data_IF_614825917434
#
_entry.id   IF_614825917434
#
_cell.length_a   1.000
_cell.length_b   1.000
_cell.length_c   1.000
_cell.angle_alpha   90.00
_cell.angle_beta   90.00
_cell.angle_gamma   90.00
#
_symmetry.space_group_name_H-M   'P 1'
#
loop_
_entity.id
_entity.type
_entity.pdbx_description
1 polymer ?
#
# COMPACT_ATOMS: atom_id res chain seq x y z
N UNK A 1 2.19 54.75 -68.53
CA UNK A 1 2.97 54.45 -67.32
C UNK A 1 2.09 53.16 -67.04
N UNK A 2 3.19 51.64 -66.54
CA UNK A 2 2.44 50.56 -66.28
C UNK A 2 1.61 50.21 -65.35
N UNK A 3 0.15 49.51 -66.19
CA UNK A 3 -0.88 48.95 -65.05
C UNK A 3 -0.37 47.73 -64.24
N UNK A 4 -0.37 48.02 -62.96
CA UNK A 4 -0.27 46.73 -61.93
C UNK A 4 -1.25 45.53 -62.04
N UNK A 5 -0.53 44.88 -62.84
CA UNK A 5 -1.28 43.79 -63.41
C UNK A 5 -1.63 43.00 -62.40
N UNK A 6 -0.50 43.36 -61.11
CA UNK A 6 -0.48 42.09 -59.73
C UNK A 6 -0.60 42.52 -58.74
N UNK A 7 -1.97 43.80 -58.40
CA UNK A 7 -2.08 44.16 -56.90
C UNK A 7 -3.00 43.21 -56.56
N UNK A 8 -3.70 42.11 -57.20
CA UNK A 8 -4.15 41.40 -56.18
C UNK A 8 -3.16 40.19 -55.61
N UNK A 9 -2.26 39.77 -55.70
CA UNK A 9 -0.89 38.92 -55.43
C UNK A 9 -0.62 39.70 -53.67
N UNK A 10 -0.66 41.18 -54.26
CA UNK A 10 -0.10 42.09 -52.55
C UNK A 10 -1.36 41.78 -51.84
N UNK A 11 -2.63 42.09 -52.13
CA UNK A 11 -3.86 41.82 -51.52
C UNK A 11 -3.82 40.36 -50.83
N UNK A 12 -3.22 39.08 -51.70
CA UNK A 12 -3.38 37.66 -51.49
C UNK A 12 -1.94 37.78 -50.02
N UNK A 13 -1.35 38.13 -50.62
CA UNK A 13 0.47 38.21 -49.27
C UNK A 13 -0.44 38.82 -48.35
N UNK A 14 -1.10 39.92 -48.29
CA UNK A 14 -1.36 40.57 -47.54
C UNK A 14 -2.60 39.17 -46.00
N UNK A 15 -3.48 38.96 -47.39
CA UNK A 15 -4.31 38.14 -46.29
C UNK A 15 -4.05 36.89 -45.31
N UNK A 16 -2.96 36.19 -46.52
CA UNK A 16 -1.84 35.29 -45.96
C UNK A 16 -1.14 35.61 -44.49
N UNK A 17 -0.25 36.80 -44.88
CA UNK A 17 0.43 37.23 -43.48
C UNK A 17 -1.11 37.16 -42.23
N UNK A 18 -2.07 37.67 -42.31
CA UNK A 18 -2.81 38.27 -41.79
C UNK A 18 -3.48 37.06 -40.74
N UNK A 19 -3.64 36.06 -41.52
CA UNK A 19 -4.03 34.50 -40.87
C UNK A 19 -2.57 33.91 -40.37
N UNK A 20 -1.39 33.99 -41.00
CA UNK A 20 -0.50 32.59 -41.12
C UNK A 20 0.46 33.34 -39.49
N UNK A 21 0.16 34.88 -39.51
CA UNK A 21 1.05 35.08 -38.10
C UNK A 21 0.41 34.80 -37.23
N UNK A 22 -1.06 35.19 -36.93
CA UNK A 22 -1.68 34.61 -36.01
C UNK A 22 -1.34 33.24 -35.56
N UNK A 23 -1.62 32.32 -36.84
CA UNK A 23 -1.35 30.80 -36.51
C UNK A 23 0.23 30.37 -36.18
N UNK A 24 1.03 31.27 -36.13
CA UNK A 24 2.78 30.63 -35.99
C UNK A 24 2.66 31.58 -34.45
N UNK A 25 2.29 32.75 -34.18
CA UNK A 25 2.31 33.31 -32.88
C UNK A 25 1.44 32.53 -31.55
N UNK A 26 0.61 32.04 -32.32
CA UNK A 26 -0.67 31.53 -31.38
C UNK A 26 -0.60 30.16 -31.59
N UNK A 27 0.14 29.36 -32.24
CA UNK A 27 0.38 27.92 -32.47
C UNK A 27 0.69 27.25 -30.94
N UNK A 28 0.18 26.52 -30.24
CA UNK A 28 0.46 25.78 -29.44
C UNK A 28 2.21 25.04 -29.61
N UNK A 29 2.91 26.20 -29.16
CA UNK A 29 4.22 25.27 -28.44
C UNK A 29 4.04 23.93 -27.45
N UNK A 30 4.17 22.99 -28.74
CA UNK A 30 4.45 21.76 -27.25
C UNK A 30 5.54 22.38 -26.17
N UNK A 31 4.72 23.08 -25.18
CA UNK A 31 5.90 23.26 -23.95
C UNK A 31 6.53 21.87 -23.76
N UNK A 32 7.87 21.54 -23.81
CA UNK A 32 8.55 20.78 -23.26
C UNK A 32 7.84 19.99 -22.41
N UNK A 33 7.43 18.07 -22.31
CA UNK A 33 6.52 17.58 -21.63
C UNK A 33 7.29 17.87 -20.13
N UNK A 34 6.61 18.57 -19.13
CA UNK A 34 7.13 18.44 -18.21
C UNK A 34 7.58 16.89 -17.40
N UNK A 35 8.71 17.02 -17.11
CA UNK A 35 9.37 15.39 -16.45
C UNK A 35 8.18 14.72 -15.70
N UNK A 36 8.16 13.31 -16.05
CA UNK A 36 6.69 12.72 -15.64
C UNK A 36 6.90 12.18 -14.11
N UNK A 37 5.89 12.71 -13.03
CA UNK A 37 6.55 12.30 -11.62
C UNK A 37 6.51 10.93 -11.67
N UNK A 38 5.99 10.04 -13.04
CA UNK A 38 6.57 8.30 -12.65
C UNK A 38 8.22 8.05 -12.92
N UNK A 39 8.46 9.31 -13.43
CA UNK A 39 10.17 9.11 -13.85
C UNK A 39 11.04 9.42 -12.36
N UNK A 40 10.63 9.72 -11.27
CA UNK A 40 11.19 10.08 -10.03
C UNK A 40 10.82 8.67 -9.13
N UNK A 41 9.68 7.59 -9.66
CA UNK A 41 9.27 6.35 -8.46
C UNK A 41 10.83 5.61 -8.86
N UNK A 42 11.29 5.37 -7.27
CA UNK A 42 11.72 4.24 -6.94
C UNK A 42 11.33 2.95 -7.93
N UNK A 43 12.08 2.50 -8.75
CA UNK A 43 12.11 1.13 -9.64
C UNK A 43 11.90 -0.07 -8.34
N UNK A 44 10.89 -0.57 -8.38
CA UNK A 44 10.81 -1.69 -7.57
C UNK A 44 12.12 -3.25 -7.74
N UNK A 45 12.01 -3.56 -6.66
CA UNK A 45 13.14 -4.73 -7.25
C UNK A 45 12.51 -5.53 -7.76
N UNK A 46 13.50 -6.43 -8.26
CA UNK A 46 12.80 -7.96 -9.12
C UNK A 46 12.59 -8.79 -8.45
N UNK A 47 11.70 -9.27 -8.58
CA UNK A 47 10.71 -10.25 -7.22
C UNK A 47 11.79 -11.45 -8.04
N UNK A 48 12.20 -12.34 -6.46
CA UNK A 48 13.11 -13.91 -6.95
C UNK A 48 11.64 -14.77 -6.80
N UNK A 49 11.39 -15.65 -7.39
CA UNK A 49 10.41 -16.45 -7.18
C UNK A 49 10.69 -17.60 -6.50
N UNK A 50 9.70 -17.51 -5.60
CA UNK A 50 10.11 -18.37 -4.39
C UNK A 50 9.31 -20.13 -4.51
N UNK A 51 8.59 -20.32 -5.42
CA UNK A 51 7.70 -21.84 -5.91
C UNK A 51 8.98 -22.49 -6.08
N UNK A 52 9.70 -22.93 -5.93
CA UNK A 52 11.12 -23.47 -6.31
C UNK A 52 12.29 -23.31 -5.22
N UNK A 53 12.59 -22.34 -4.25
CA UNK A 53 13.24 -22.06 -2.69
C UNK A 53 12.51 -22.42 -2.17
N UNK A 54 11.32 -22.69 -1.60
CA UNK A 54 10.82 -22.89 -0.44
C UNK A 54 10.16 -24.04 -0.98
N UNK A 55 10.85 -25.20 0.26
CA UNK A 55 10.59 -26.96 0.36
C UNK A 55 9.55 -27.00 1.43
N UNK A 56 8.96 -26.02 2.39
CA UNK A 56 8.72 -26.83 3.45
C UNK A 56 8.83 -28.31 4.26
N UNK A 57 8.22 -29.23 4.69
CA UNK A 57 6.70 -28.78 5.54
C UNK A 57 6.86 -27.27 6.46
N UNK A 58 5.58 -26.97 6.66
CA UNK A 58 5.63 -25.63 7.48
C UNK A 58 4.53 -26.48 8.84
N UNK A 59 4.52 -26.97 9.95
CA UNK A 59 3.78 -26.87 10.99
C UNK A 59 3.12 -25.89 11.52
N UNK A 60 3.45 -24.74 11.67
CA UNK A 60 3.33 -23.22 12.17
C UNK A 60 3.79 -22.40 11.43
N UNK A 61 2.66 -21.62 11.02
CA UNK A 61 3.50 -20.21 10.58
C UNK A 61 4.22 -19.60 11.07
N UNK A 62 5.02 -19.43 12.25
CA UNK A 62 6.94 -19.22 12.99
C UNK A 62 7.46 -20.24 11.75
N UNK A 63 7.26 -21.23 11.58
CA UNK A 63 8.24 -22.23 10.75
C UNK A 63 8.62 -21.68 9.19
N UNK A 64 7.39 -20.99 8.85
CA UNK A 64 7.32 -19.65 7.81
C UNK A 64 8.47 -18.85 7.68
N UNK A 65 8.05 -18.20 8.33
CA UNK A 65 9.20 -17.06 9.07
C UNK A 65 10.43 -17.46 9.33
N UNK A 66 10.57 -18.27 9.96
CA UNK A 66 12.03 -18.87 10.37
C UNK A 66 12.79 -19.03 9.29
N UNK A 67 12.05 -19.66 7.98
CA UNK A 67 12.88 -19.89 6.81
C UNK A 67 12.86 -19.22 6.18
N UNK A 68 12.12 -17.42 6.16
CA UNK A 68 12.43 -16.59 5.42
C UNK A 68 13.44 -15.71 6.30
N UNK A 69 13.42 -16.00 7.58
CA UNK A 69 14.53 -15.35 7.85
C UNK A 69 15.91 -15.96 7.37
N UNK A 70 16.33 -16.86 7.18
CA UNK A 70 17.30 -17.15 6.65
C UNK A 70 18.01 -16.49 5.22
N UNK A 71 17.14 -16.16 4.62
CA UNK A 71 17.58 -15.11 3.38
C UNK A 71 17.48 -14.07 3.80
N UNK A 72 16.62 -13.53 4.77
CA UNK A 72 16.19 -11.94 4.99
C UNK A 72 16.57 -11.75 6.57
N UNK A 73 17.36 -11.90 7.44
CA UNK A 73 17.94 -11.65 8.05
C UNK A 73 17.11 -10.38 9.20
N UNK A 74 17.57 -9.30 7.99
CA UNK A 74 17.12 -7.68 9.09
C UNK A 74 15.69 -7.93 8.98
N UNK A 75 15.10 -8.53 7.70
CA UNK A 75 13.76 -7.72 7.32
C UNK A 75 12.67 -7.95 8.66
N UNK A 76 12.77 -8.82 9.62
CA UNK A 76 11.71 -8.89 10.83
C UNK A 76 11.85 -7.91 12.04
N UNK A 77 13.32 -7.57 12.12
CA UNK A 77 13.80 -6.47 12.63
C UNK A 77 13.00 -5.08 12.31
N UNK A 78 13.92 -4.83 11.01
CA UNK A 78 13.15 -3.46 10.03
C UNK A 78 11.85 -3.32 10.18
N UNK A 79 11.20 -4.03 10.04
CA UNK A 79 9.47 -4.03 10.41
C UNK A 79 8.91 -4.11 12.04
N UNK A 80 9.59 -4.59 12.86
CA UNK A 80 9.52 -4.48 14.14
C UNK A 80 9.52 -2.90 14.73
N UNK A 81 10.04 -2.52 14.25
CA UNK A 81 10.54 -0.85 14.59
C UNK A 81 9.32 -0.05 14.02
N UNK A 82 8.05 -0.59 13.35
CA UNK A 82 7.42 0.34 12.77
C UNK A 82 5.68 0.16 13.39
N UNK A 83 5.17 0.96 12.44
CA UNK A 83 3.73 1.10 14.01
C UNK A 83 2.82 0.27 12.79
N UNK A 84 3.36 -1.18 12.05
CA UNK A 84 2.95 -1.58 11.49
C UNK A 84 2.78 -2.95 13.03
N UNK A 85 3.81 -3.46 13.27
CA UNK A 85 4.08 -3.90 14.33
C UNK A 85 3.58 -3.36 15.59
N UNK A 86 3.74 -2.49 16.12
CA UNK A 86 4.05 -1.62 17.61
C UNK A 86 2.43 -1.53 17.80
N UNK A 87 2.12 -0.82 16.68
CA UNK A 87 0.90 -0.35 16.73
C UNK A 87 0.39 0.60 17.41
N UNK A 88 1.52 1.50 17.65
CA UNK A 88 1.66 2.75 18.36
C UNK A 88 2.97 3.79 17.70
N UNK A 89 2.90 4.76 17.50
CA UNK A 89 3.61 5.81 17.30
C UNK A 89 4.45 6.01 18.29
N UNK A 90 5.58 6.79 18.20
CA UNK A 90 6.39 7.17 18.57
C UNK A 90 6.16 8.21 20.38
N UNK A 91 6.48 7.94 21.06
CA UNK A 91 6.56 9.51 21.80
C UNK A 91 5.59 10.54 21.61
N UNK A 92 4.61 10.87 21.45
CA UNK A 92 4.37 12.38 21.48
C UNK A 92 3.69 13.28 22.80
N UNK A 93 4.47 14.53 23.00
CA UNK A 93 3.90 15.40 24.07
C UNK A 93 2.56 16.47 23.79
N UNK A 94 1.82 16.25 24.33
CA UNK A 94 0.20 16.48 24.25
C UNK A 94 0.40 18.03 25.72
N UNK A 95 -0.76 18.93 25.32
CA UNK A 95 -0.75 20.13 25.91
C UNK A 95 -0.82 19.74 27.69
N UNK A 96 -2.13 18.54 27.73
CA UNK A 96 -3.00 18.34 28.77
C UNK A 96 -2.08 16.90 29.57
N UNK A 97 -0.87 16.39 29.62
CA UNK A 97 -0.40 15.40 30.13
C UNK A 97 0.97 16.15 30.01
N UNK A 98 2.15 15.84 31.38
CA UNK A 98 3.14 16.45 31.83
C UNK A 98 4.35 15.47 31.48
N UNK A 99 3.87 14.14 30.83
CA UNK A 99 4.36 13.04 30.52
C UNK A 99 3.90 12.76 28.88
N UNK A 100 5.17 12.54 27.49
CA UNK A 100 4.93 12.08 26.48
C UNK A 100 3.88 10.50 26.69
N UNK A 101 2.84 10.93 25.57
CA UNK A 101 2.17 9.45 25.31
C UNK A 101 2.25 9.10 23.78
N UNK A 102 2.48 7.54 23.79
CA UNK A 102 2.17 7.21 22.41
C UNK A 102 0.49 6.83 22.21
N UNK A 103 0.61 7.44 20.97
CA UNK A 103 -1.00 6.75 20.22
C UNK A 103 -0.92 5.71 19.27
N UNK A 104 -1.59 4.57 18.70
CA UNK A 104 -2.53 3.74 17.64
C UNK A 104 -3.12 2.71 18.43
N UNK A 105 -3.18 2.15 17.16
CA UNK A 105 -4.27 0.80 17.35
C UNK A 105 -4.20 0.45 18.83
N UNK A 106 -3.21 0.35 19.57
CA UNK A 106 -2.96 -0.05 20.90
C UNK A 106 -3.53 0.22 22.04
N UNK A 107 -3.68 1.62 22.05
CA UNK A 107 -4.30 2.42 22.96
C UNK A 107 -5.29 3.21 22.94
N UNK A 108 -5.74 3.45 21.35
CA UNK A 108 -6.60 4.06 21.29
C UNK A 108 -8.09 3.77 21.46
N UNK A 109 -9.21 4.52 21.16
CA UNK A 109 -10.71 4.22 21.56
C UNK A 109 -11.26 4.96 20.64
N UNK A 110 -11.91 4.35 20.13
CA UNK A 110 -12.94 4.72 18.43
C UNK A 110 -14.56 4.51 19.15
N UNK A 111 -15.19 5.01 18.49
CA UNK A 111 -17.07 4.84 18.47
C UNK A 111 -17.41 3.58 17.43
N UNK A 112 -16.46 2.90 16.97
CA UNK A 112 -16.69 1.66 16.45
C UNK A 112 -17.00 0.68 17.28
N UNK A 113 -15.74 -0.34 16.90
CA UNK A 113 -15.79 -1.24 17.78
C UNK A 113 -14.74 -1.30 19.38
N UNK A 114 -15.04 0.34 19.58
CA UNK A 114 -14.36 0.46 20.74
C UNK A 114 -12.86 0.87 20.85
N UNK A 115 -12.37 -0.68 21.35
CA UNK A 115 -10.88 -1.02 21.72
C UNK A 115 -10.14 -1.83 21.26
N UNK A 116 -9.17 -2.49 21.27
CA UNK A 116 -8.48 -3.88 20.72
C UNK A 116 -8.55 -4.34 22.18
N UNK A 117 -8.33 -4.10 23.10
CA UNK A 117 -8.40 -4.58 24.33
C UNK A 117 -10.31 -5.47 24.87
N UNK A 118 -10.27 -6.82 24.73
CA UNK A 118 -11.29 -7.81 24.86
C UNK A 118 -11.59 -8.19 23.82
N UNK A 119 -11.20 -7.74 22.39
CA UNK A 119 -11.52 -8.37 20.81
C UNK A 119 -10.62 -8.55 20.25
N UNK A 120 -9.69 -9.27 20.77
CA UNK A 120 -8.34 -9.12 20.45
C UNK A 120 -8.57 -10.56 18.83
N UNK A 121 -9.42 -11.47 19.32
CA UNK A 121 -9.65 -12.15 18.37
C UNK A 121 -10.38 -11.86 16.81
N UNK A 122 -10.77 -10.60 16.95
CA UNK A 122 -10.89 -10.03 15.64
C UNK A 122 -9.80 -8.67 15.31
N UNK A 123 -9.59 -7.98 16.34
CA UNK A 123 -8.93 -7.12 15.66
C UNK A 123 -7.84 -7.51 15.61
N UNK A 124 -6.95 -8.67 15.95
CA UNK A 124 -5.01 -9.16 15.56
C UNK A 124 -5.67 -9.82 14.44
N UNK A 125 -6.38 -10.20 13.70
CA UNK A 125 -6.53 -10.48 12.16
C UNK A 125 -6.03 -9.26 11.34
N UNK A 126 -6.03 -8.16 11.67
CA UNK A 126 -5.44 -7.00 11.19
C UNK A 126 -3.69 -6.32 11.62
N UNK A 127 -3.27 -7.40 12.13
CA UNK A 127 -1.63 -7.22 13.26
C UNK A 127 -0.84 -8.07 11.98
N UNK A 128 0.31 -7.58 11.97
CA UNK A 128 1.09 -7.96 10.69
C UNK A 128 2.20 -9.16 11.95
N UNK A 129 1.57 -10.12 12.71
CA UNK A 129 1.74 -11.25 13.59
C UNK A 129 0.70 -11.90 13.60
N UNK A 130 1.38 -12.83 14.07
CA UNK A 130 1.15 -14.15 14.45
C UNK A 130 0.47 -14.58 16.21
N UNK A 131 -0.71 -15.10 17.06
CA UNK A 131 -0.68 -15.19 18.21
C UNK A 131 -1.15 -14.24 19.00
N UNK A 132 -1.29 -12.97 18.46
CA UNK A 132 -1.41 -12.14 20.27
C UNK A 132 -3.04 -12.49 20.54
N UNK A 133 -3.52 -13.20 21.94
CA UNK A 133 -4.35 -13.46 22.11
C UNK A 133 -5.13 -12.96 23.08
N UNK A 134 -4.22 -12.33 23.85
CA UNK A 134 -4.24 -11.56 25.07
C UNK A 134 -4.62 -9.57 25.17
N UNK A 135 -5.11 -9.01 25.92
CA UNK A 135 -4.64 -7.74 26.27
C UNK A 135 -4.68 -7.47 27.83
N UNK A 136 -3.56 -7.04 28.04
CA UNK A 136 -2.32 -6.44 27.45
C UNK A 136 -1.65 -7.65 26.94
N UNK A 137 -1.08 -7.64 25.97
CA UNK A 137 0.04 -8.88 25.38
C UNK A 137 0.59 -9.56 26.42
N UNK A 138 0.11 -10.34 26.96
CA UNK A 138 0.54 -11.19 28.21
C UNK A 138 0.98 -12.67 27.93
N UNK A 139 2.00 -12.21 27.87
CA UNK A 139 2.93 -14.11 27.08
C UNK A 139 3.19 -13.30 25.70
N UNK A 140 3.02 -12.24 25.13
CA UNK A 140 3.12 -12.19 23.38
C UNK A 140 4.38 -11.13 23.38
N UNK A 141 5.28 -11.76 22.70
CA UNK A 141 6.93 -11.30 23.05
C UNK A 141 7.11 -10.87 21.84
N UNK A 142 7.19 -9.15 21.68
CA UNK A 142 7.11 -8.30 20.64
C UNK A 142 8.96 -8.31 19.90
N UNK A 143 9.63 -8.64 20.77
CA UNK A 143 11.32 -8.90 20.16
C UNK A 143 11.39 -10.83 19.32
N UNK A 144 10.50 -11.42 19.84
CA UNK A 144 10.47 -12.57 18.27
C UNK A 144 10.34 -12.26 17.44
N UNK A 145 11.37 -12.55 16.59
CA UNK A 145 11.47 -12.36 14.88
C UNK A 145 10.36 -13.55 14.18
N UNK A 146 10.53 -14.20 14.65
CA UNK A 146 9.43 -15.22 13.80
C UNK A 146 7.64 -14.80 14.30
N UNK A 147 7.50 -14.40 15.21
CA UNK A 147 6.13 -13.43 15.15
C UNK A 147 5.30 -12.71 14.30
N UNK A 148 6.96 -12.43 13.26
CA UNK A 148 6.17 -11.55 12.26
C UNK A 148 5.47 -12.53 11.16
N UNK A 149 4.48 -11.87 10.78
CA UNK A 149 3.45 -12.19 10.45
C UNK A 149 4.13 -11.72 8.48
N UNK A 150 5.24 -12.78 7.38
CA UNK A 150 5.68 -12.09 6.54
C UNK A 150 4.62 -12.39 5.40
N UNK A 151 3.43 -13.49 5.26
CA UNK A 151 2.86 -13.57 4.36
C UNK A 151 1.57 -12.62 4.34
N UNK A 152 0.66 -11.66 5.34
CA UNK A 152 0.15 -11.11 5.34
C UNK A 152 0.14 -10.25 4.64
N UNK A 153 1.79 -9.32 4.20
CA UNK A 153 2.06 -8.44 2.79
C UNK A 153 2.29 -9.22 1.37
N UNK A 154 2.99 -9.93 1.63
CA UNK A 154 3.68 -10.90 -0.13
C UNK A 154 3.02 -12.30 -0.45
N UNK A 155 1.72 -12.70 0.37
CA UNK A 155 1.44 -13.77 -0.11
C UNK A 155 0.33 -13.56 -1.00
N UNK A 156 -0.15 -14.25 -2.02
CA UNK A 156 -1.46 -14.48 -2.69
C UNK A 156 -2.46 -13.81 -1.82
N UNK A 157 -3.06 -13.44 -1.86
CA UNK A 157 -4.54 -13.49 -1.60
C UNK A 157 -5.33 -14.37 -1.58
N UNK A 158 -5.44 -15.26 -2.65
CA UNK A 158 -6.47 -16.51 -2.87
C UNK A 158 -5.26 -17.68 -2.00
N UNK A 159 -4.13 -17.32 -1.14
CA UNK A 159 -3.38 -18.49 -1.22
C UNK A 159 -3.11 -18.85 0.52
N UNK A 160 -3.50 -16.90 0.89
CA UNK A 160 -3.74 -16.63 2.32
C UNK A 160 -4.29 -15.56 2.88
N UNK A 161 -4.95 -15.80 3.81
CA UNK A 161 -5.80 -15.11 4.76
C UNK A 161 -5.38 -15.49 6.30
N UNK A 162 -5.83 -14.25 7.15
CA UNK A 162 -5.57 -14.54 8.78
C UNK A 162 -6.82 -14.68 8.98
N UNK A 163 -7.09 -15.83 10.28
CA UNK A 163 -7.90 -16.22 11.66
C UNK A 163 -8.05 -15.38 12.22
N UNK A 164 -8.76 -16.00 13.27
CA UNK A 164 -8.24 -15.47 15.04
C UNK A 164 -7.44 -15.23 15.64
N UNK A 165 -6.98 -13.80 16.33
CA UNK A 165 -5.66 -14.15 17.32
C UNK A 165 -4.67 -13.73 15.87
N UNK A 166 -4.53 -13.30 14.72
CA UNK A 166 -3.49 -13.05 13.93
C UNK A 166 -2.78 -14.21 13.23
N UNK A 167 -3.33 -15.25 13.79
CA UNK A 167 -3.13 -16.45 13.02
C UNK A 167 -3.50 -16.75 11.04
N UNK A 168 -2.86 -17.69 11.05
CA UNK A 168 -3.75 -18.49 9.75
C UNK A 168 -5.09 -18.82 9.76
N UNK A 169 -5.59 -18.73 8.85
CA UNK A 169 -7.02 -19.12 9.06
C UNK A 169 -7.41 -20.68 8.68
N UNK A 170 -8.54 -21.32 9.29
CA UNK A 170 -8.40 -22.73 9.03
C UNK A 170 -7.93 -23.22 7.41
N UNK A 171 -7.61 -23.86 7.29
CA UNK A 171 -7.16 -24.67 5.53
C UNK A 171 -6.38 -24.31 4.75
N UNK A 172 -5.49 -22.64 5.51
CA UNK A 172 -4.15 -22.33 4.63
C UNK A 172 -3.48 -23.61 4.67
N UNK A 173 -2.92 -23.63 3.55
CA UNK A 173 -1.79 -24.27 2.99
C UNK A 173 -0.33 -23.38 3.23
N UNK A 174 0.15 -23.37 4.29
CA UNK A 174 1.58 -22.58 4.94
C UNK A 174 2.63 -22.73 3.50
N UNK A 175 2.66 -24.09 2.82
CA UNK A 175 3.99 -24.15 2.13
C UNK A 175 3.24 -23.45 0.58
N UNK A 176 2.09 -23.39 0.12
CA UNK A 176 1.82 -22.86 -1.06
C UNK A 176 1.48 -21.22 -0.53
N UNK A 177 1.32 -21.05 0.49
CA UNK A 177 1.42 -19.49 0.65
C UNK A 177 2.65 -19.01 0.43
N UNK A 178 3.74 -19.41 1.40
CA UNK A 178 4.73 -19.29 1.29
C UNK A 178 5.28 -19.46 0.28
N UNK A 179 5.27 -20.16 -1.26
CA UNK A 179 5.83 -20.32 -2.60
C UNK A 179 4.82 -19.37 -2.95
N UNK A 180 4.17 -18.64 -2.82
CA UNK A 180 3.33 -17.48 -3.51
C UNK A 180 3.76 -16.12 -3.63
N UNK A 181 4.47 -15.61 -2.34
CA UNK A 181 5.08 -14.65 -1.69
C UNK A 181 5.61 -13.58 -3.23
N UNK A 182 5.62 -12.37 -2.90
CA UNK A 182 5.40 -11.71 -4.30
C UNK A 182 6.19 -10.25 -3.74
N UNK A 183 5.94 -9.63 -4.56
CA UNK A 183 5.70 -7.64 -4.03
C UNK A 183 4.26 -7.56 -4.00
N UNK A 184 3.89 -7.02 -2.75
CA UNK A 184 2.68 -6.76 -2.35
C UNK A 184 2.20 -5.61 -3.03
N UNK A 185 0.77 -6.18 -3.23
CA UNK A 185 -0.55 -5.57 -4.12
C UNK A 185 -1.19 -4.62 -3.43
N UNK A 186 -2.42 -3.69 -4.14
CA UNK A 186 -3.15 -2.91 -3.39
C UNK A 186 -4.44 -4.11 -2.63
N UNK A 187 -4.10 -5.44 -3.10
CA UNK A 187 -5.08 -6.41 -2.53
C UNK A 187 -4.70 -7.02 -1.34
N UNK A 188 -3.62 -7.02 -0.83
CA UNK A 188 -2.62 -7.22 0.57
C UNK A 188 -2.82 -6.43 1.87
N UNK A 189 -2.59 -5.15 0.88
CA UNK A 189 -2.72 -3.46 1.96
C UNK A 189 -4.36 -3.80 2.20
N UNK A 190 -5.49 -3.96 1.25
CA UNK A 190 -6.63 -3.91 1.47
C UNK A 190 -7.45 -5.11 2.03
N UNK A 191 -6.81 -5.93 2.40
CA UNK A 191 -7.43 -6.93 3.58
C UNK A 191 -7.44 -6.40 4.96
N UNK A 192 -6.82 -5.32 5.01
CA UNK A 192 -6.54 -4.96 6.39
C UNK A 192 -7.29 -3.62 6.23
N UNK A 193 -6.72 -2.92 5.75
CA UNK A 193 -6.92 -1.32 4.99
C UNK A 193 -8.70 -1.16 4.56
N UNK A 194 -8.96 -1.24 4.11
CA UNK A 194 -10.36 -1.13 2.93
C UNK A 194 -11.76 -1.86 3.69
N UNK A 195 -11.48 -2.63 5.29
CA UNK A 195 -12.21 -3.36 5.83
C UNK A 195 -12.29 -3.08 7.31
N UNK A 196 -12.89 -2.86 8.24
CA UNK A 196 -13.03 -2.81 9.73
C UNK A 196 -14.26 -3.38 10.47
N UNK A 197 -14.44 -3.25 11.42
CA UNK A 197 -15.51 -3.54 12.31
C UNK A 197 -17.01 -3.35 12.20
N UNK A 198 -17.18 -3.09 10.34
CA UNK A 198 -18.32 -3.09 10.04
C UNK A 198 -18.73 -3.43 8.78
N UNK A 199 -17.28 -3.72 8.18
CA UNK A 199 -17.01 -4.06 6.31
C UNK A 199 -16.63 -2.66 5.70
N UNK A 200 -16.66 -2.99 4.65
CA UNK A 200 -15.90 -2.09 3.47
C UNK A 200 -16.09 -0.83 3.68
N UNK A 201 -15.45 -0.02 3.79
CA UNK A 201 -15.08 1.68 3.66
C UNK A 201 -15.87 2.04 4.77
N UNK A 202 -16.01 1.54 6.03
CA UNK A 202 -16.73 1.64 7.30
C UNK A 202 -16.13 2.83 8.08
N UNK A 203 -15.10 2.39 7.66
CA UNK A 203 -13.95 3.28 9.03
C UNK A 203 -13.65 4.33 8.24
N UNK A 204 -12.85 3.90 7.22
CA UNK A 204 -11.94 4.76 6.37
C UNK A 204 -12.76 5.00 4.90
N UNK A 205 -14.03 5.84 4.39
CA UNK A 205 -14.35 6.01 3.13
C UNK A 205 -14.01 6.45 2.18
N UNK A 206 -12.43 7.03 1.88
CA UNK A 206 -11.48 7.38 1.33
C UNK A 206 -10.34 6.00 0.66
N UNK A 207 -11.21 4.92 1.31
CA UNK A 207 -9.97 3.38 0.81
C UNK A 207 -10.94 2.63 1.29
N UNK A 208 -11.07 1.98 0.37
CA UNK A 208 -12.35 0.50 0.35
C UNK A 208 -11.63 -0.43 -0.96
N UNK A 209 -12.88 -1.39 -0.75
CA UNK A 209 -12.54 -2.28 -2.30
C UNK A 209 -12.60 -1.88 -3.45
N UNK A 210 -13.36 -0.83 -3.53
CA UNK A 210 -13.10 -0.17 -5.04
C UNK A 210 -11.60 0.08 -5.58
N UNK A 211 -11.01 0.25 -4.76
CA UNK A 211 -9.32 0.75 -4.76
C UNK A 211 -8.63 -0.38 -5.21
N UNK A 212 -9.25 -1.86 -5.69
CA UNK A 212 -8.25 -3.26 -5.68
C UNK A 212 -8.06 -3.01 -7.15
N UNK A 213 -8.89 -2.24 -7.96
CA UNK A 213 -8.93 -2.10 -9.74
C UNK A 213 -9.83 -0.73 -10.04
N UNK A 214 -9.45 0.62 -9.45
CA UNK A 214 -9.74 1.66 -9.74
C UNK A 214 -9.72 1.99 -10.72
N UNK A 215 -10.41 3.11 -11.43
CA UNK A 215 -9.95 3.66 -12.77
C UNK A 215 -9.69 5.27 -12.07
N UNK A 216 -9.20 5.97 -13.40
CA UNK A 216 -8.62 7.40 -12.98
C UNK A 216 -9.30 8.34 -12.55
N UNK A 217 -10.89 7.85 -12.48
CA UNK A 217 -12.06 8.74 -11.75
C UNK A 217 -12.21 8.42 -10.39
N UNK A 218 -11.92 7.57 -9.67
CA UNK A 218 -12.01 7.42 -8.61
C UNK A 218 -10.62 7.55 -7.63
N UNK A 219 -9.71 7.18 -8.30
CA UNK A 219 -7.92 7.42 -8.00
C UNK A 219 -7.12 7.76 -8.98
N UNK A 220 -6.68 8.78 -9.52
CA UNK A 220 -5.91 8.92 -10.64
C UNK A 220 -4.67 8.63 -10.23
N UNK A 221 -4.18 8.28 -9.25
CA UNK A 221 -2.62 7.36 -9.06
C UNK A 221 -3.00 5.90 -9.05
N UNK A 222 -3.95 5.39 -8.33
CA UNK A 222 -3.97 3.84 -8.51
C UNK A 222 -4.48 3.43 -9.65
N UNK A 223 -5.45 4.42 -9.89
CA UNK A 223 -6.33 3.53 -11.50
C UNK A 223 -5.74 3.94 -12.89
N UNK A 224 -4.63 4.45 -12.88
CA UNK A 224 -3.67 4.37 -14.50
C UNK A 224 -2.73 3.43 -14.67
N UNK A 225 -3.01 2.13 -13.95
CA UNK A 225 -2.25 0.60 -13.72
C UNK A 225 -2.67 -0.48 -13.28
#
# INVERSE_FOLDING_TARGET
MKKFRYSWLLGLLGILAVIAIPIVIFWPSEGKAAASPWDYLPQHPVHTDHSKIIEGPFETPQDVTRACLECHPDAASEVQHTSHWKWQSEPVNVPWRDEPVTIGKFNQVNNFCISTAGNESKCMTCHIGYAWDQYPPKGYDFDVAENVDCLVCHADKSAYAKGGYGNPADGVDLVAAAKSVGVPTRDNCGGCHFNGGGGNGVKHGDLDESLYHPDEQLDVHMGKY
#
